data_IF_340625117449
#
_entry.id   IF_340625117449
#
_cell.length_a   1.000
_cell.length_b   1.000
_cell.length_c   1.000
_cell.angle_alpha   90.00
_cell.angle_beta   90.00
_cell.angle_gamma   90.00
#
_symmetry.space_group_name_H-M   'P 1'
#
loop_
_entity.id
_entity.type
_entity.pdbx_description
1 polymer ?
#
# COMPACT_ATOMS: atom_id res chain seq x y z
N UNK A 1 -9.58 23.51 -4.75
CA UNK A 1 -8.74 23.56 -3.99
C UNK A 1 -7.82 23.49 -4.96
N UNK A 2 -6.64 24.80 -4.85
CA UNK A 2 -4.64 24.25 -4.88
C UNK A 2 -4.54 23.58 -3.44
N UNK A 3 -4.80 22.68 -3.34
CA UNK A 3 -3.72 21.64 -2.52
C UNK A 3 -2.72 21.88 -1.95
N UNK A 4 -2.12 22.74 -1.38
CA UNK A 4 -0.86 22.81 -1.50
C UNK A 4 0.12 22.15 -0.92
N UNK A 5 0.81 20.74 -1.12
CA UNK A 5 1.68 19.83 -0.40
C UNK A 5 2.57 20.43 0.70
N UNK A 6 2.89 19.29 1.33
CA UNK A 6 3.63 19.49 2.99
C UNK A 6 5.23 20.17 2.28
N UNK A 7 5.65 21.29 2.69
CA UNK A 7 6.87 21.73 2.94
C UNK A 7 7.87 20.97 3.93
N UNK A 8 7.09 20.85 4.94
CA UNK A 8 7.84 19.81 6.07
C UNK A 8 8.68 18.36 5.37
N UNK A 9 9.95 18.24 5.61
CA UNK A 9 10.68 16.82 5.51
C UNK A 9 10.15 15.49 6.35
N UNK A 10 9.66 16.09 7.70
CA UNK A 10 8.93 14.56 8.25
C UNK A 10 7.91 14.29 7.74
N UNK A 11 6.76 15.24 7.08
CA UNK A 11 5.48 14.85 6.48
C UNK A 11 5.39 14.24 5.09
N UNK A 12 6.73 14.43 4.27
CA UNK A 12 7.03 13.69 3.07
C UNK A 12 7.49 12.23 3.36
N UNK A 13 8.38 12.49 4.32
CA UNK A 13 8.97 11.12 4.57
C UNK A 13 7.96 10.13 5.52
N UNK A 14 6.98 10.32 6.37
CA UNK A 14 6.11 9.35 6.72
C UNK A 14 4.58 9.15 5.60
N UNK A 15 4.56 10.24 5.02
CA UNK A 15 3.74 10.30 4.19
C UNK A 15 3.86 9.36 3.13
N UNK A 16 5.14 9.38 2.13
CA UNK A 16 5.58 7.76 2.02
C UNK A 16 5.82 6.57 2.34
N UNK A 17 6.44 6.87 3.42
CA UNK A 17 6.78 5.52 4.15
C UNK A 17 5.54 4.61 4.34
N UNK A 18 3.93 5.17 4.50
CA UNK A 18 2.45 4.54 4.50
C UNK A 18 2.38 3.78 3.24
N UNK A 19 3.10 3.87 2.40
CA UNK A 19 2.60 3.66 0.85
C UNK A 19 3.58 2.19 0.85
N UNK A 20 4.67 1.81 1.93
CA UNK A 20 5.44 0.50 2.00
C UNK A 20 4.32 -0.57 2.45
N UNK A 21 3.15 -0.27 3.46
CA UNK A 21 2.26 -1.18 3.68
C UNK A 21 1.36 -1.97 2.36
N UNK A 22 1.37 -0.62 1.47
CA UNK A 22 -0.03 -1.10 0.07
C UNK A 22 1.60 -2.29 -0.23
N UNK A 23 2.68 -1.94 -0.73
CA UNK A 23 3.56 -2.07 -1.33
C UNK A 23 3.53 -3.27 -0.95
N UNK A 24 3.73 -3.56 0.26
CA UNK A 24 4.01 -5.06 0.92
C UNK A 24 2.84 -6.09 0.64
N UNK A 25 1.47 -5.51 1.03
CA UNK A 25 0.02 -5.91 0.45
C UNK A 25 -0.06 -6.53 -1.05
N UNK A 26 0.70 -5.66 -2.09
CA UNK A 26 1.09 -6.09 -3.64
C UNK A 26 2.03 -7.56 -3.77
N UNK A 27 2.74 -7.70 -2.81
CA UNK A 27 3.85 -8.83 -3.31
C UNK A 27 2.58 -10.27 -3.24
N UNK A 28 1.46 -10.02 -2.46
CA UNK A 28 0.65 -11.33 -2.61
C UNK A 28 -0.02 -11.61 -4.32
N UNK A 29 0.17 -10.87 -4.89
CA UNK A 29 -0.19 -10.57 -6.29
C UNK A 29 0.88 -11.20 -7.16
N UNK A 30 2.08 -10.63 -6.51
CA UNK A 30 3.13 -11.65 -7.44
C UNK A 30 3.95 -12.59 -7.00
N UNK A 31 3.37 -13.69 -6.27
CA UNK A 31 3.95 -14.59 -5.75
C UNK A 31 4.42 -15.71 -7.01
N UNK A 32 3.56 -15.65 -7.99
CA UNK A 32 3.50 -16.58 -9.76
C UNK A 32 4.84 -15.54 -10.30
N UNK A 33 5.11 -14.74 -10.03
CA UNK A 33 6.47 -13.91 -10.58
C UNK A 33 7.25 -14.69 -10.88
N UNK A 34 8.36 -15.24 -9.59
CA UNK A 34 9.81 -15.85 -9.95
C UNK A 34 10.02 -17.11 -10.82
N UNK A 35 8.41 -17.89 -10.59
CA UNK A 35 7.98 -19.07 -11.73
C UNK A 35 7.93 -18.47 -12.75
N UNK A 36 7.09 -17.61 -13.42
CA UNK A 36 6.81 -17.22 -14.64
C UNK A 36 7.61 -16.53 -15.08
N UNK A 37 8.49 -15.93 -14.85
CA UNK A 37 9.26 -15.12 -15.23
C UNK A 37 10.68 -14.70 -14.37
N UNK A 38 11.38 -16.02 -14.35
CA UNK A 38 12.97 -16.17 -13.62
C UNK A 38 14.10 -15.12 -13.21
N UNK A 39 13.94 -14.55 -14.90
CA UNK A 39 14.62 -13.59 -14.70
C UNK A 39 14.72 -12.20 -13.99
N UNK A 40 13.21 -12.28 -13.40
CA UNK A 40 12.83 -10.76 -12.80
C UNK A 40 12.91 -11.34 -10.77
N UNK A 41 13.71 -12.90 -10.77
CA UNK A 41 13.69 -13.07 -9.59
C UNK A 41 14.80 -12.00 -8.55
N UNK A 42 15.72 -11.66 -8.86
CA UNK A 42 16.90 -10.63 -8.35
C UNK A 42 15.93 -9.17 -7.75
N UNK A 43 15.16 -8.85 -9.20
CA UNK A 43 14.75 -7.46 -8.50
C UNK A 43 13.50 -7.87 -7.37
N UNK A 44 12.41 -9.08 -7.58
CA UNK A 44 11.66 -9.45 -6.43
C UNK A 44 12.21 -9.36 -5.32
N UNK A 45 13.49 -10.48 -4.81
CA UNK A 45 14.37 -10.79 -4.31
C UNK A 45 14.58 -8.93 -3.60
N UNK A 46 15.34 -8.10 -3.72
CA UNK A 46 15.29 -6.83 -3.59
C UNK A 46 14.31 -6.02 -3.11
N UNK A 47 13.04 -6.48 -3.80
CA UNK A 47 11.85 -5.67 -3.08
C UNK A 47 11.62 -6.47 -1.95
N UNK A 48 11.49 -8.00 -1.92
CA UNK A 48 11.29 -8.33 -0.18
C UNK A 48 12.32 -7.56 0.85
N UNK A 49 13.47 -7.86 0.68
CA UNK A 49 14.38 -7.08 1.33
C UNK A 49 14.14 -6.02 2.20
N UNK A 50 14.03 -4.86 0.95
CA UNK A 50 13.40 -3.59 1.04
C UNK A 50 12.30 -3.49 2.05
N UNK A 51 11.46 -4.21 2.05
CA UNK A 51 10.20 -4.38 2.51
C UNK A 51 10.15 -4.87 4.18
N UNK A 52 11.29 -5.44 4.41
CA UNK A 52 11.57 -6.71 6.06
C UNK A 52 11.06 -5.83 6.45
N UNK A 53 11.32 -4.60 7.30
CA UNK A 53 10.44 -4.05 8.15
C UNK A 53 9.20 -4.27 8.26
N UNK A 54 8.52 -4.14 7.06
CA UNK A 54 6.83 -4.34 7.22
C UNK A 54 6.53 -5.98 7.46
N UNK A 55 7.54 -7.07 6.45
CA UNK A 55 7.03 -8.63 6.87
C UNK A 55 7.37 -8.34 8.73
N UNK A 56 7.95 -7.98 9.21
CA UNK A 56 8.58 -8.14 10.48
C UNK A 56 6.50 -7.83 11.33
N UNK A 57 6.68 -6.66 10.92
CA UNK A 57 5.15 -5.78 11.41
C UNK A 57 4.05 -7.11 11.22
N UNK A 58 3.79 -7.45 9.97
CA UNK A 58 2.80 -8.63 9.23
C UNK A 58 3.00 -9.91 10.03
N UNK A 59 4.04 -9.87 10.49
CA UNK A 59 4.43 -11.28 11.08
C UNK A 59 4.38 -11.51 12.45
N UNK A 60 3.80 -10.43 13.76
CA UNK A 60 3.18 -10.17 14.52
C UNK A 60 1.36 -10.58 14.33
N UNK A 61 1.36 -10.50 13.56
CA UNK A 61 -0.08 -11.05 12.97
C UNK A 61 -0.09 -12.34 12.72
N UNK A 62 0.32 -12.64 12.33
CA UNK A 62 0.98 -14.08 11.21
C UNK A 62 -0.08 -15.59 11.94
N UNK A 63 -0.13 -15.07 13.05
CA UNK A 63 -0.93 -16.30 13.71
C UNK A 63 -2.59 -16.28 14.13
N UNK A 64 -2.96 -15.20 13.33
CA UNK A 64 -4.55 -14.38 13.29
C UNK A 64 -5.30 -15.52 12.69
N UNK A 65 -6.07 -16.00 12.87
CA UNK A 65 -7.02 -16.97 12.46
C UNK A 65 -7.42 -16.23 11.42
N UNK A 66 -7.76 -17.17 9.90
CA UNK A 66 -8.16 -16.56 8.94
C UNK A 66 -7.37 -16.07 7.70
N UNK A 67 -5.82 -15.59 8.11
CA UNK A 67 -4.73 -15.09 7.34
C UNK A 67 -5.57 -13.30 6.89
N UNK A 68 -6.29 -13.24 8.40
CA UNK A 68 -7.05 -11.64 8.92
C UNK A 68 -5.81 -10.93 8.98
N UNK A 69 -4.42 -11.13 9.20
CA UNK A 69 -3.65 -10.15 10.68
C UNK A 69 -3.46 -8.87 9.17
N UNK A 70 -3.55 -8.65 7.80
CA UNK A 70 -3.37 -7.38 7.37
C UNK A 70 -4.67 -6.74 7.43
N UNK A 71 -6.31 -7.19 7.42
CA UNK A 71 -6.87 -6.22 8.80
C UNK A 71 -6.81 -5.40 9.98
N UNK A 72 -5.52 -5.98 10.50
CA UNK A 72 -5.40 -5.56 12.36
C UNK A 72 -4.66 -4.33 11.61
N UNK A 73 -3.76 -4.16 10.36
CA UNK A 73 -3.04 -3.33 10.16
C UNK A 73 -3.44 -2.41 10.03
N UNK A 74 -4.87 -2.35 8.72
CA UNK A 74 -5.65 -1.86 8.49
C UNK A 74 -6.49 -1.09 9.69
N UNK A 75 -6.60 -1.27 10.29
CA UNK A 75 -7.42 -0.84 11.28
C UNK A 75 -6.73 -0.16 12.34
N UNK A 76 -5.00 -0.56 12.83
CA UNK A 76 -4.18 0.08 13.28
C UNK A 76 -3.59 1.36 12.70
N UNK A 77 -3.81 1.15 11.26
CA UNK A 77 -3.26 2.34 10.72
C UNK A 77 -4.38 3.33 10.84
N UNK A 78 -5.42 3.20 10.71
CA UNK A 78 -6.71 3.96 10.26
C UNK A 78 -7.14 4.40 11.62
N UNK A 79 -6.69 4.03 12.96
CA UNK A 79 -7.30 4.55 14.22
C UNK A 79 -6.50 5.12 15.02
N UNK A 80 -4.83 4.77 14.57
CA UNK A 80 -3.79 5.53 15.26
C UNK A 80 -3.36 6.39 14.40
N UNK A 81 -3.51 6.58 12.85
CA UNK A 81 -3.06 7.90 12.16
C UNK A 81 -4.61 8.33 11.25
N UNK A 82 -5.12 7.66 10.81
CA UNK A 82 -5.56 8.73 9.86
C UNK A 82 -6.99 9.32 11.30
N UNK A 83 -7.48 8.94 12.06
CA UNK A 83 -8.34 9.27 13.13
C UNK A 83 -7.48 10.23 14.26
N UNK A 84 -6.43 10.80 13.93
CA UNK A 84 -5.61 11.31 14.86
C UNK A 84 -5.12 12.57 14.50
N UNK A 85 -6.09 13.67 15.21
CA UNK A 85 -6.00 14.85 14.17
C UNK A 85 -4.58 16.00 14.71
N UNK A 86 -4.12 15.13 15.80
CA UNK A 86 -2.39 15.82 16.19
C UNK A 86 -1.37 15.12 15.13
N UNK A 87 -1.89 14.16 14.05
CA UNK A 87 -0.90 13.99 13.14
C UNK A 87 -1.87 15.19 11.61
N UNK A 88 -0.54 15.30 10.96
CA UNK A 88 -0.88 16.78 10.01
C UNK A 88 -1.68 15.75 8.47
N UNK A 89 -2.34 16.77 8.13
CA UNK A 89 -3.12 16.02 7.33
C UNK A 89 -2.66 15.41 6.04
N UNK A 90 -1.86 15.76 5.55
CA UNK A 90 -0.97 15.31 4.59
C UNK A 90 -0.35 13.97 4.96
N UNK A 91 0.08 13.46 5.88
CA UNK A 91 0.45 11.83 6.84
C UNK A 91 -1.58 11.58 6.43
N UNK A 92 -2.34 12.09 7.21
CA UNK A 92 -3.47 10.94 7.04
C UNK A 92 -3.95 10.79 5.59
N UNK A 93 -4.00 12.11 5.30
CA UNK A 93 -4.18 11.45 3.35
C UNK A 93 -3.71 10.39 3.24
N UNK A 94 -2.30 10.31 3.06
CA UNK A 94 -1.32 8.91 2.31
C UNK A 94 -1.47 7.75 2.56
N UNK A 95 -2.01 8.16 4.64
CA UNK A 95 -2.50 7.02 5.17
C UNK A 95 -3.85 6.33 4.33
N UNK A 96 -4.83 7.01 4.67
CA UNK A 96 -6.18 6.34 4.30
C UNK A 96 -5.88 6.21 2.73
N UNK A 97 -5.32 6.75 1.95
CA UNK A 97 -5.00 6.59 0.20
C UNK A 97 -4.27 4.74 0.44
N UNK A 98 -3.56 4.52 0.89
CA UNK A 98 -2.42 3.46 1.06
C UNK A 98 -3.63 2.68 1.71
N UNK A 99 -4.24 2.63 2.39
CA UNK A 99 -5.16 1.78 3.23
C UNK A 99 -5.85 1.54 2.04
N UNK A 100 -6.76 2.00 1.08
CA UNK A 100 -7.51 2.09 0.45
C UNK A 100 -6.88 0.65 -0.75
N UNK A 101 -5.93 1.05 -1.53
CA UNK A 101 -4.83 0.65 -1.84
C UNK A 101 -4.71 -0.59 -1.72
N UNK A 102 -4.12 -1.51 -0.10
CA UNK A 102 -4.63 -2.41 0.42
C UNK A 102 -5.73 -3.00 0.35
N UNK A 103 -6.42 -2.44 0.58
CA UNK A 103 -7.70 -3.40 0.28
C UNK A 103 -8.55 -3.88 -0.54
N UNK A 104 -8.35 -2.88 -1.83
CA UNK A 104 -8.70 -2.93 -2.84
C UNK A 104 -7.51 -4.29 -3.53
N UNK A 105 -6.40 -4.35 -3.23
CA UNK A 105 -5.18 -5.39 -3.46
C UNK A 105 -5.77 -6.89 -2.98
N UNK A 106 -6.42 -6.88 -1.55
CA UNK A 106 -6.51 -8.02 -0.44
C UNK A 106 -7.89 -8.47 -1.33
N UNK A 107 -8.60 -7.66 -1.54
CA UNK A 107 -10.04 -7.87 -2.71
C UNK A 107 -9.68 -8.78 -3.86
N UNK A 108 -8.88 -7.83 -4.52
CA UNK A 108 -8.30 -8.96 -5.66
C UNK A 108 -7.72 -10.06 -5.63
N UNK A 109 -6.74 -10.38 -4.59
CA UNK A 109 -6.27 -11.45 -3.94
C UNK A 109 -7.20 -12.55 -3.42
N UNK A 110 -8.33 -12.28 -3.14
CA UNK A 110 -9.31 -13.55 -2.55
C UNK A 110 -10.06 -13.66 -3.87
N UNK A 111 -10.47 -12.75 -5.17
CA UNK A 111 -10.92 -13.11 -5.88
C UNK A 111 -10.00 -14.37 -6.86
N UNK A 112 -8.62 -13.99 -6.67
CA UNK A 112 -7.51 -14.45 -7.55
C UNK A 112 -7.20 -16.21 -6.80
N UNK A 113 -7.95 -16.32 -5.78
CA UNK A 113 -7.25 -17.67 -5.15
C UNK A 113 -8.58 -18.22 -4.98
N UNK A 114 -9.85 -17.92 -5.23
CA UNK A 114 -11.22 -18.51 -5.67
C UNK A 114 -11.07 -19.21 -6.94
N UNK A 115 -10.61 -18.34 -7.79
CA UNK A 115 -9.96 -18.72 -9.76
C UNK A 115 -9.16 -19.73 -10.06
N UNK A 116 -8.98 -20.97 -9.79
CA UNK A 116 -7.87 -21.57 -10.34
C UNK A 116 -7.01 -20.79 -12.48
N UNK A 117 -6.00 -21.36 -12.25
CA UNK A 117 -5.34 -20.68 -13.67
C UNK A 117 -5.14 -19.12 -13.68
N UNK A 118 -5.29 -17.91 -13.05
CA UNK A 118 -5.13 -16.41 -12.89
C UNK A 118 -4.08 -15.97 -12.92
N UNK A 119 -2.99 -16.73 -12.57
CA UNK A 119 -1.75 -16.52 -11.97
C UNK A 119 -0.96 -15.25 -13.10
N UNK A 120 -1.23 -15.41 -14.15
CA UNK A 120 -0.66 -14.34 -14.79
C UNK A 120 -1.45 -13.57 -14.93
N UNK A 121 -2.83 -13.11 -14.71
CA UNK A 121 -3.80 -11.94 -14.11
C UNK A 121 -3.13 -11.65 -12.98
N UNK A 122 -3.14 -12.06 -11.67
CA UNK A 122 -1.98 -12.00 -10.66
C UNK A 122 -0.91 -10.79 -10.65
N UNK A 123 -0.11 -11.37 -11.51
CA UNK A 123 1.24 -10.82 -12.04
C UNK A 123 0.84 -9.25 -12.89
N UNK A 124 0.18 -9.36 -13.69
CA UNK A 124 0.07 -7.87 -14.38
C UNK A 124 -0.29 -6.92 -13.21
N UNK A 125 -1.23 -7.59 -12.58
CA UNK A 125 -1.98 -6.55 -11.49
C UNK A 125 -0.63 -6.10 -10.82
N UNK A 126 0.23 -6.85 -10.22
CA UNK A 126 1.29 -6.62 -9.12
C UNK A 126 1.62 -5.79 -9.87
N UNK A 127 2.23 -5.72 -11.13
CA UNK A 127 3.07 -4.36 -11.74
C UNK A 127 2.36 -3.31 -11.96
N UNK A 128 0.96 -3.13 -11.89
CA UNK A 128 0.22 -2.00 -11.83
C UNK A 128 0.13 -1.28 -9.92
N UNK A 129 -0.17 -2.32 -9.23
CA UNK A 129 -0.04 -1.91 -8.05
C UNK A 129 0.88 -1.24 -7.88
N UNK A 130 2.96 -1.91 -7.89
CA UNK A 130 3.84 -1.42 -7.61
C UNK A 130 3.91 0.07 -8.35
N UNK A 131 3.52 -0.08 -9.38
CA UNK A 131 4.06 1.39 -10.44
C UNK A 131 2.75 2.54 -9.29
N UNK A 132 1.69 2.20 -9.14
CA UNK A 132 0.84 2.95 -8.92
C UNK A 132 1.60 3.40 -7.47
N UNK A 133 1.88 2.48 -6.35
CA UNK A 133 2.56 2.18 -5.24
C UNK A 133 4.10 3.47 -5.21
N UNK A 134 4.51 3.27 -6.21
CA UNK A 134 5.79 3.94 -6.25
C UNK A 134 5.53 5.63 -6.65
N UNK A 135 4.68 5.79 -7.66
CA UNK A 135 3.93 6.90 -8.26
C UNK A 135 3.70 7.73 -6.77
N UNK A 136 2.86 7.13 -5.88
CA UNK A 136 2.44 7.70 -4.30
C UNK A 136 3.88 8.14 -3.61
N UNK A 137 4.62 7.14 -3.58
CA UNK A 137 5.93 7.18 -2.59
C UNK A 137 6.62 8.79 -3.47
N UNK A 138 6.83 8.58 -4.81
CA UNK A 138 7.72 9.73 -5.43
C UNK A 138 6.97 11.10 -5.16
N UNK A 139 5.71 11.57 -5.43
CA UNK A 139 4.57 12.31 -5.42
C UNK A 139 5.03 12.55 -3.80
N UNK A 140 5.40 11.85 -2.76
CA UNK A 140 4.87 12.51 -1.41
C UNK A 140 6.49 12.90 -1.16
N UNK A 141 7.14 12.32 -1.34
CA UNK A 141 9.02 12.75 -1.15
C UNK A 141 8.92 14.21 -1.86
N UNK A 142 8.02 14.70 -2.79
CA UNK A 142 8.30 15.67 -3.56
C UNK A 142 7.37 17.04 -2.95
N UNK A 143 6.24 16.36 -1.93
CA UNK A 143 5.93 16.87 -1.05
C UNK A 143 3.88 17.22 -1.50
N UNK A 144 4.20 16.24 -2.64
CA UNK A 144 2.62 16.71 -3.84
C UNK A 144 1.70 15.46 -2.93
N UNK A 145 0.84 16.19 -2.93
CA UNK A 145 -0.69 15.35 -2.88
C UNK A 145 -0.64 13.80 -4.31
N UNK A 146 -0.30 12.77 -4.03
CA UNK A 146 -0.61 11.93 -4.80
C UNK A 146 -1.99 11.66 -5.99
N UNK A 147 -2.32 11.97 -7.09
CA UNK A 147 -3.29 11.82 -7.29
C UNK A 147 -3.86 10.63 -7.99
N UNK A 148 -4.17 9.70 -7.65
CA UNK A 148 -4.33 8.73 -8.49
C UNK A 148 -6.01 8.54 -8.35
N UNK A 149 -6.56 8.48 -9.72
CA UNK A 149 -8.02 8.80 -10.15
C UNK A 149 -8.95 7.80 -9.39
N UNK A 150 -10.21 8.26 -9.40
CA UNK A 150 -11.19 7.50 -8.23
C UNK A 150 -10.49 7.05 -6.62
N UNK A 151 -9.31 6.56 -6.55
CA UNK A 151 -8.77 6.68 -5.25
C UNK A 151 -9.02 7.58 -4.18
N UNK A 152 -8.34 8.85 -5.33
CA UNK A 152 -7.93 10.73 -4.23
C UNK A 152 -9.30 11.09 -3.81
N UNK A 153 -10.39 10.90 -5.00
CA UNK A 153 -11.60 11.60 -5.00
C UNK A 153 -12.03 10.86 -3.58
N UNK A 154 -12.28 9.42 -3.29
CA UNK A 154 -12.38 8.41 -1.91
C UNK A 154 -11.93 9.37 -1.03
N UNK A 155 -10.23 9.73 -0.65
CA UNK A 155 -9.56 10.28 0.32
C UNK A 155 -9.91 11.21 0.77
N UNK A 156 -10.51 12.15 -0.28
CA UNK A 156 -11.23 13.68 0.35
C UNK A 156 -12.56 13.39 0.37
N UNK A 157 -13.46 12.69 0.47
CA UNK A 157 -14.35 12.24 1.08
C UNK A 157 -14.90 11.50 2.52
N UNK A 158 -13.98 10.66 2.54
CA UNK A 158 -13.64 10.17 3.80
C UNK A 158 -12.70 10.84 5.02
N UNK A 159 -11.80 11.51 4.61
CA UNK A 159 -10.58 11.93 5.62
C UNK A 159 -11.70 12.94 6.73
N UNK A 160 -11.69 12.49 8.24
CA UNK A 160 -12.23 13.28 8.93
C UNK A 160 -11.21 15.05 8.50
N UNK A 161 -12.14 16.01 8.90
CA UNK A 161 -11.33 16.94 9.07
C UNK A 161 -10.98 17.39 10.02
#
# INVERSE_FOLDING_TARGET
MVWRGSTDYKDRFFGAAVYLFALYDALGLGVALPAQIPALIPLFNLLQLLLLPNSLIYGLFSGFPLGLGGLIIFFTLYLAVVQNHKIAYFIRFNTLQSILIGILIALVQIVLQTLSGLSLIGSVLFFVAIGACFYCIVQSILGRYPEIPSISQVVYTQLPR
#
